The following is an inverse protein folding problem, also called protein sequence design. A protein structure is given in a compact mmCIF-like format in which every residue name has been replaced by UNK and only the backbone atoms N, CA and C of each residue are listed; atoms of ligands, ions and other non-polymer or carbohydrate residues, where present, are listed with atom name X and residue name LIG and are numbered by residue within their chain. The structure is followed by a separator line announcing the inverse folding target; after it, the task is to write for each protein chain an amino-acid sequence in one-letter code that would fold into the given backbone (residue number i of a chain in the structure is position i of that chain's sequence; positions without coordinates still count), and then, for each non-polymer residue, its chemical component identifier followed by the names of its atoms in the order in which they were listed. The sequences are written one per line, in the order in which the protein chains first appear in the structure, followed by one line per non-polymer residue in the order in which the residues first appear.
data_IF_924382103945
#
_entry.id   IF_924382103945
#
_cell.length_a   1.000
_cell.length_b   1.000
_cell.length_c   1.000
_cell.angle_alpha   90.00
_cell.angle_beta   90.00
_cell.angle_gamma   90.00
#
_symmetry.space_group_name_H-M   'P 1'
#
loop_
_entity.id
_entity.type
_entity.pdbx_description
1 polymer ?
#
# COMPACT_ATOMS: atom_id res chain seq x y z
N UNK A 1 -19.65 -30.72 38.46
CA UNK A 1 -18.60 -30.35 39.22
C UNK A 1 -17.57 -29.37 38.45
N UNK A 2 -18.20 -28.15 39.50
CA UNK A 2 -17.86 -26.58 38.00
C UNK A 2 -16.44 -26.32 39.58
N UNK A 3 -15.52 -25.92 38.77
CA UNK A 3 -14.33 -25.31 39.44
C UNK A 3 -14.52 -23.52 38.95
N UNK A 4 -14.31 -22.89 38.99
CA UNK A 4 -14.36 -21.55 38.68
C UNK A 4 -12.85 -21.20 39.28
N UNK A 5 -12.11 -20.77 38.13
CA UNK A 5 -10.81 -19.65 38.93
C UNK A 5 -10.94 -18.54 38.62
N UNK A 6 -11.53 -17.68 39.54
CA UNK A 6 -11.06 -16.23 39.63
C UNK A 6 -9.85 -16.25 39.96
N UNK A 7 -8.92 -15.07 38.99
CA UNK A 7 -7.79 -14.20 39.39
C UNK A 7 -7.87 -13.08 39.40
N UNK A 8 -7.57 -13.04 40.57
CA UNK A 8 -7.81 -11.50 40.96
C UNK A 8 -6.62 -10.29 39.96
N UNK A 9 -7.05 -9.40 39.77
CA UNK A 9 -6.55 -8.18 39.16
C UNK A 9 -6.16 -6.90 40.32
N UNK A 10 -5.22 -7.23 41.02
CA UNK A 10 -4.55 -6.11 42.08
C UNK A 10 -3.95 -4.39 41.35
N UNK A 11 -5.03 -3.74 41.64
CA UNK A 11 -4.60 -2.70 41.54
C UNK A 11 -3.31 -2.12 42.55
N UNK A 12 -2.11 -1.50 41.99
CA UNK A 12 -1.00 -0.97 42.16
C UNK A 12 -1.34 0.40 41.99
N UNK A 13 -2.03 1.13 42.46
CA UNK A 13 -2.32 2.88 42.81
C UNK A 13 -1.59 3.15 44.13
N UNK A 14 -0.51 3.85 44.64
CA UNK A 14 -0.02 4.33 45.61
C UNK A 14 1.45 4.70 45.83
N UNK A 15 2.14 5.62 44.94
CA UNK A 15 2.99 6.27 45.71
C UNK A 15 3.68 6.89 44.66
N UNK A 16 3.44 8.92 45.14
CA UNK A 16 4.84 9.48 45.01
C UNK A 16 3.98 10.87 45.33
N UNK A 17 3.56 10.87 46.95
CA UNK A 17 3.97 12.40 47.42
C UNK A 17 4.96 12.38 48.53
N UNK A 18 6.05 12.66 48.57
CA UNK A 18 6.88 13.51 49.43
C UNK A 18 7.85 14.31 48.82
N UNK A 19 8.34 15.67 49.70
CA UNK A 19 9.22 16.22 49.66
C UNK A 19 10.22 16.84 48.80
N UNK A 20 10.12 18.06 48.36
CA UNK A 20 10.62 19.07 49.58
C UNK A 20 10.89 20.51 49.02
N UNK A 21 10.24 21.33 50.61
CA UNK A 21 10.47 22.08 50.97
C UNK A 21 12.03 23.10 50.52
N UNK A 22 12.18 24.53 50.39
CA UNK A 22 13.26 25.04 51.19
C UNK A 22 14.39 25.00 50.57
N UNK A 23 14.91 26.05 50.07
CA UNK A 23 15.73 27.58 51.00
C UNK A 23 15.58 28.38 50.07
N UNK A 24 15.31 29.74 50.68
CA UNK A 24 15.25 30.96 50.39
C UNK A 24 16.99 30.79 50.33
N UNK A 25 17.94 31.67 49.36
CA UNK A 25 18.61 32.31 49.89
C UNK A 25 19.05 33.43 49.02
N UNK A 26 19.11 34.84 49.94
CA UNK A 26 19.63 36.17 49.00
C UNK A 26 20.67 36.32 49.00
N UNK A 27 21.04 36.42 47.39
CA UNK A 27 22.13 37.21 46.92
C UNK A 27 22.10 38.50 45.96
N UNK A 28 22.31 39.28 46.83
CA UNK A 28 22.43 41.30 46.29
C UNK A 28 23.56 41.27 45.22
N UNK A 29 22.84 41.89 44.02
CA UNK A 29 24.00 42.67 43.93
C UNK A 29 25.02 42.51 42.51
N UNK A 30 24.76 43.20 41.65
CA UNK A 30 25.13 44.40 40.44
C UNK A 30 25.03 44.02 39.11
N UNK A 31 24.55 45.21 39.02
CA UNK A 31 24.12 44.89 37.24
C UNK A 31 25.90 45.82 36.41
N UNK A 32 25.40 44.98 35.58
CA UNK A 32 26.32 45.49 34.58
C UNK A 32 25.80 45.69 33.30
N UNK A 33 26.14 47.41 33.17
CA UNK A 33 26.28 48.23 31.96
C UNK A 33 25.00 46.96 30.35
N UNK A 34 24.41 47.43 29.83
CA UNK A 34 23.93 47.29 28.80
C UNK A 34 24.23 47.31 27.46
N UNK A 35 25.10 47.03 26.85
CA UNK A 35 25.74 47.41 25.31
C UNK A 35 24.60 47.45 24.48
N UNK A 36 24.75 48.59 23.79
CA UNK A 36 23.68 49.15 22.28
C UNK A 36 23.21 48.17 21.95
N UNK A 37 21.88 48.13 21.05
CA UNK A 37 21.34 47.50 20.74
C UNK A 37 22.14 47.75 18.97
N UNK A 38 22.97 46.60 18.49
CA UNK A 38 23.27 46.54 16.91
C UNK A 38 22.13 46.49 16.12
N UNK A 39 22.19 47.19 14.56
CA UNK A 39 21.44 47.64 14.13
C UNK A 39 20.60 46.83 13.46
N UNK A 40 19.24 45.94 14.09
CA UNK A 40 18.69 45.05 13.02
C UNK A 40 18.95 44.92 11.23
N UNK A 41 19.80 44.01 10.74
CA UNK A 41 19.57 44.07 9.32
C UNK A 41 18.35 43.56 8.72
N UNK A 42 17.46 44.12 8.42
CA UNK A 42 16.46 44.36 7.78
C UNK A 42 16.69 43.47 6.80
N UNK A 43 16.79 42.41 6.52
CA UNK A 43 17.54 41.05 5.26
C UNK A 43 15.41 41.15 5.08
N UNK A 44 15.12 41.49 3.73
CA UNK A 44 13.99 40.73 3.37
C UNK A 44 13.46 39.20 3.44
N UNK A 45 12.35 39.30 4.27
CA UNK A 45 12.53 37.72 4.21
C UNK A 45 12.48 37.02 3.25
N UNK A 46 13.45 35.72 3.18
CA UNK A 46 14.17 34.97 1.74
C UNK A 46 12.87 34.90 1.83
N UNK A 47 11.90 34.74 -0.02
CA UNK A 47 10.74 34.10 -0.44
C UNK A 47 10.90 32.32 -0.12
N UNK A 48 9.79 32.03 0.38
CA UNK A 48 9.53 30.86 0.84
C UNK A 48 10.43 30.04 -0.41
N UNK A 49 10.71 29.08 0.16
CA UNK A 49 11.93 28.05 -0.91
C UNK A 49 10.88 27.12 -1.18
N UNK A 50 10.08 26.54 -2.26
CA UNK A 50 9.75 26.31 -3.09
C UNK A 50 9.40 25.32 -2.37
N UNK A 51 8.71 24.56 -1.48
CA UNK A 51 8.55 22.77 -1.16
C UNK A 51 8.54 22.23 -2.55
N UNK A 52 9.47 21.27 -2.77
CA UNK A 52 8.66 20.20 -3.65
C UNK A 52 6.77 20.18 -3.57
N UNK A 53 6.45 20.41 -4.47
CA UNK A 53 5.03 20.40 -4.33
C UNK A 53 4.60 19.25 -4.68
N UNK A 54 3.54 18.77 -3.41
CA UNK A 54 3.00 17.48 -3.53
C UNK A 54 1.97 17.33 -4.28
N UNK A 55 2.75 16.26 -5.37
CA UNK A 55 1.90 16.29 -6.17
C UNK A 55 0.56 15.05 -6.26
N UNK A 56 -0.61 16.29 -6.27
CA UNK A 56 -1.89 16.23 -5.68
C UNK A 56 -2.52 15.80 -7.43
N UNK A 57 -2.83 14.82 -7.39
CA UNK A 57 -4.04 14.45 -8.44
C UNK A 57 -6.01 15.84 -8.87
N UNK A 58 -5.45 16.35 -9.50
CA UNK A 58 -6.67 16.77 -10.02
C UNK A 58 -8.24 16.65 -10.35
N UNK A 59 -8.05 15.07 -10.54
CA UNK A 59 -9.23 14.58 -10.86
C UNK A 59 -9.35 13.17 -9.96
N UNK A 60 -10.28 12.66 -10.39
CA UNK A 60 -10.82 11.51 -9.07
C UNK A 60 -10.16 10.33 -10.04
N UNK A 61 -9.66 9.61 -9.23
CA UNK A 61 -9.34 8.52 -9.89
C UNK A 61 -7.96 7.62 -8.65
N UNK A 62 -7.57 6.72 -8.78
CA UNK A 62 -6.45 6.00 -7.87
C UNK A 62 -5.44 6.22 -8.78
N UNK A 63 -4.62 6.61 -8.80
CA UNK A 63 -2.74 6.49 -9.06
C UNK A 63 -2.14 6.12 -8.15
N UNK A 64 -0.79 5.67 -9.60
CA UNK A 64 0.58 5.33 -8.88
C UNK A 64 1.50 6.65 -8.64
N UNK A 65 2.15 6.53 -7.22
CA UNK A 65 2.89 7.25 -7.10
C UNK A 65 4.39 7.06 -7.93
N UNK A 66 4.85 8.20 -8.66
CA UNK A 66 6.75 7.90 -9.08
C UNK A 66 6.92 8.47 -8.16
N UNK A 67 8.20 8.84 -8.87
CA UNK A 67 9.26 9.83 -7.91
C UNK A 67 8.90 10.82 -8.16
N UNK A 68 8.41 11.43 -9.57
CA UNK A 68 8.32 13.06 -9.96
C UNK A 68 6.48 12.95 -11.03
N UNK A 69 6.26 12.15 -10.48
CA UNK A 69 4.42 12.00 -11.78
C UNK A 69 3.84 11.08 -10.82
N UNK A 70 2.39 11.16 -11.16
CA UNK A 70 1.36 10.41 -11.01
C UNK A 70 1.04 10.13 -12.08
N UNK A 71 0.55 8.33 -12.24
CA UNK A 71 0.08 7.19 -13.08
C UNK A 71 -1.35 7.07 -12.63
N UNK A 72 -2.17 7.46 -13.27
CA UNK A 72 -3.63 7.00 -13.15
C UNK A 72 -3.31 5.11 -13.53
N UNK A 73 -4.15 4.44 -12.57
CA UNK A 73 -4.23 3.24 -12.52
C UNK A 73 -5.71 3.06 -13.57
N UNK A 74 -5.46 1.51 -13.88
CA UNK A 74 -6.24 1.34 -14.65
C UNK A 74 -7.15 -0.05 -14.14
N UNK A 75 -8.74 0.03 -13.99
CA UNK A 75 -9.86 -0.81 -13.69
C UNK A 75 -9.04 -2.43 -14.46
N UNK A 76 -8.85 -3.21 -13.81
CA UNK A 76 -9.36 -4.60 -14.40
C UNK A 76 -10.91 -4.90 -14.84
N UNK A 77 -10.68 -6.02 -16.01
CA UNK A 77 -12.20 -6.38 -16.12
C UNK A 77 -12.71 -7.25 -14.70
N UNK A 78 -13.73 -8.01 -14.09
CA UNK A 78 -13.93 -8.63 -13.66
C UNK A 78 -14.12 -8.22 -12.26
N UNK A 79 -14.05 -8.90 -11.11
CA UNK A 79 -13.53 -9.40 -10.12
C UNK A 79 -12.61 -10.09 -9.39
N UNK A 80 -11.52 -9.99 -8.16
CA UNK A 80 -10.94 -10.23 -7.53
C UNK A 80 -11.06 -11.38 -6.98
N UNK A 81 -10.68 -12.47 -7.15
CA UNK A 81 -10.82 -14.10 -6.51
C UNK A 81 -11.47 -13.91 -4.88
N UNK A 82 -12.53 -14.41 -5.02
CA UNK A 82 -12.54 -14.81 -3.46
C UNK A 82 -11.44 -15.64 -2.82
N UNK A 83 -11.71 -15.80 -1.34
CA UNK A 83 -10.58 -16.31 -0.62
C UNK A 83 -10.08 -17.98 -0.98
N UNK A 84 -11.41 -18.67 -1.52
CA UNK A 84 -12.16 -19.91 -1.67
C UNK A 84 -11.55 -20.33 -3.15
N UNK A 85 -11.12 -19.36 -3.60
CA UNK A 85 -10.97 -19.03 -5.45
C UNK A 85 -9.48 -18.75 -5.92
N UNK A 86 -8.74 -19.81 -6.11
CA UNK A 86 -7.19 -20.09 -6.51
C UNK A 86 -7.16 -18.64 -7.29
N UNK A 87 -7.75 -18.54 -8.41
CA UNK A 87 -7.59 -17.40 -9.70
C UNK A 87 -8.77 -17.05 -9.99
N UNK A 88 -9.03 -15.57 -10.42
CA UNK A 88 -9.84 -14.64 -11.12
C UNK A 88 -10.09 -15.80 -12.22
N UNK A 89 -11.25 -14.81 -13.31
CA UNK A 89 -11.65 -14.96 -14.45
C UNK A 89 -9.92 -14.47 -15.13
N UNK A 90 -10.10 -14.95 -16.42
CA UNK A 90 -8.94 -14.99 -17.60
C UNK A 90 -9.09 -13.20 -17.91
N UNK A 91 -8.54 -12.67 -18.15
CA UNK A 91 -8.38 -11.79 -19.22
C UNK A 91 -7.01 -10.97 -19.54
N UNK A 92 -7.01 -9.96 -20.68
CA UNK A 92 -6.19 -9.06 -21.19
C UNK A 92 -5.02 -7.79 -20.20
N UNK A 93 -4.33 -8.30 -20.36
CA UNK A 93 -3.23 -7.30 -19.69
C UNK A 93 -3.72 -6.08 -20.06
N UNK A 94 -4.04 -4.77 -19.46
CA UNK A 94 -4.29 -3.88 -20.07
C UNK A 94 -2.97 -2.62 -20.43
N UNK A 95 -2.89 -2.09 -20.90
CA UNK A 95 -1.23 -1.16 -20.61
C UNK A 95 -2.00 -0.81 -19.55
N UNK A 96 -0.32 -0.21 -18.22
CA UNK A 96 -1.01 0.37 -17.56
C UNK A 96 0.61 1.38 -16.63
N UNK A 97 0.45 1.60 -15.30
CA UNK A 97 1.38 2.51 -14.35
C UNK A 97 2.74 0.97 -14.63
N UNK A 98 3.61 1.41 -15.29
CA UNK A 98 5.29 0.52 -14.35
C UNK A 98 5.78 1.81 -13.36
N UNK A 99 6.18 0.73 -12.03
CA UNK A 99 6.79 1.75 -11.07
C UNK A 99 8.26 1.15 -11.53
N UNK A 100 9.13 1.74 -11.07
CA UNK A 100 10.67 1.87 -11.33
C UNK A 100 11.15 0.91 -9.89
N UNK A 101 10.28 1.28 -8.80
CA UNK A 101 11.01 0.09 -7.71
C UNK A 101 10.21 -0.79 -7.44
N UNK A 102 10.52 -1.71 -5.90
CA UNK A 102 9.25 -2.57 -5.62
C UNK A 102 8.46 -1.90 -4.23
N UNK A 103 8.82 -0.58 -4.19
CA UNK A 103 7.88 0.01 -2.86
C UNK A 103 6.68 1.09 -3.48
N UNK A 104 5.89 0.23 -3.90
CA UNK A 104 4.65 0.62 -4.47
C UNK A 104 4.27 1.82 -3.38
N UNK A 105 3.41 3.02 -3.44
CA UNK A 105 2.57 3.74 -3.00
C UNK A 105 1.58 4.54 -4.18
N UNK A 106 0.41 4.74 -3.59
CA UNK A 106 -0.91 4.85 -3.97
C UNK A 106 -1.65 6.00 -3.80
N UNK A 107 -2.41 6.74 -4.42
CA UNK A 107 -3.17 7.86 -4.13
C UNK A 107 -4.54 7.52 -4.63
N UNK A 108 -5.50 7.88 -3.66
CA UNK A 108 -6.84 7.48 -4.05
C UNK A 108 -7.54 9.26 -3.32
N UNK A 109 -8.55 9.04 -4.76
CA UNK A 109 -8.74 10.62 -4.76
C UNK A 109 -10.58 10.48 -5.63
N UNK A 110 -11.23 10.24 -4.76
CA UNK A 110 -12.89 9.50 -4.96
C UNK A 110 -13.56 10.40 -3.54
N UNK A 111 -14.93 10.85 -3.79
CA UNK A 111 -16.03 11.35 -3.54
C UNK A 111 -16.52 10.81 -2.38
N UNK A 112 -17.05 9.14 -2.94
CA UNK A 112 -17.38 8.26 -1.67
C UNK A 112 -16.91 7.40 -0.82
N UNK A 113 -15.64 7.87 -0.36
CA UNK A 113 -14.66 7.47 0.39
C UNK A 113 -15.53 7.68 1.81
N UNK A 114 -16.04 9.11 1.99
CA UNK A 114 -16.28 9.48 3.40
C UNK A 114 -16.84 8.76 4.32
N UNK A 115 -18.26 8.03 3.64
CA UNK A 115 -19.17 7.14 4.34
C UNK A 115 -18.58 5.48 4.23
N UNK A 116 -17.69 4.92 3.90
CA UNK A 116 -17.13 4.02 4.12
C UNK A 116 -15.64 3.60 3.73
N UNK A 117 -14.82 4.16 4.86
CA UNK A 117 -13.39 4.32 5.11
C UNK A 117 -12.55 2.98 4.29
N UNK A 118 -12.10 2.74 3.52
CA UNK A 118 -11.34 2.06 2.75
C UNK A 118 -10.41 1.63 4.22
N UNK A 119 -10.77 1.08 4.67
CA UNK A 119 -10.07 0.06 6.27
C UNK A 119 -8.72 -0.55 5.70
N UNK A 120 -9.06 -1.41 4.56
CA UNK A 120 -7.72 -1.98 4.05
C UNK A 120 -7.64 -2.25 2.32
N UNK A 121 -6.71 -2.02 1.99
CA UNK A 121 -6.35 -2.77 0.68
C UNK A 121 -5.03 -3.51 0.43
N UNK A 122 -5.54 -3.77 -0.64
CA UNK A 122 -4.66 -5.43 -0.80
C UNK A 122 -3.32 -5.06 -1.88
N UNK A 123 -2.53 -5.93 -1.82
CA UNK A 123 -1.52 -5.77 -3.90
C UNK A 123 -1.40 -7.53 -3.77
N UNK A 124 -2.59 -7.85 -5.19
CA UNK A 124 -2.70 -9.22 -5.37
C UNK A 124 -1.49 -9.53 -6.76
N UNK A 125 -1.07 -10.89 -6.75
CA UNK A 125 -0.13 -11.42 -7.75
C UNK A 125 -0.80 -11.12 -9.21
N UNK A 126 -0.68 -10.93 -10.04
CA UNK A 126 -1.11 -11.34 -11.48
C UNK A 126 -0.26 -12.30 -12.29
N UNK A 127 -1.09 -13.22 -12.28
CA UNK A 127 -0.06 -14.16 -13.15
C UNK A 127 -0.41 -14.82 -14.19
N UNK A 128 0.73 -15.10 -15.40
CA UNK A 128 0.53 -15.30 -16.73
C UNK A 128 0.43 -16.83 -16.93
N UNK A 129 -1.51 -17.37 -17.79
CA UNK A 129 -1.30 -18.67 -18.02
C UNK A 129 -0.31 -19.15 -19.08
N UNK A 130 0.71 -20.03 -18.53
CA UNK A 130 2.03 -19.95 -19.51
C UNK A 130 1.42 -21.29 -20.73
N UNK A 131 0.55 -22.04 -20.06
CA UNK A 131 0.08 -23.87 -20.55
C UNK A 131 -1.09 -24.26 -20.18
N UNK A 132 -1.78 -24.01 -20.94
CA UNK A 132 -2.96 -25.18 -20.83
C UNK A 132 -3.25 -26.35 -21.58
N UNK A 133 -3.79 -27.11 -20.89
CA UNK A 133 -3.75 -28.69 -20.64
C UNK A 133 -5.69 -29.22 -21.00
N UNK A 134 -5.68 -29.60 -21.76
CA UNK A 134 -6.89 -29.97 -22.25
C UNK A 134 -7.32 -31.34 -22.66
N UNK A 135 -7.99 -32.26 -22.44
CA UNK A 135 -8.27 -33.84 -22.67
C UNK A 135 -8.61 -33.69 -24.64
N UNK A 136 -9.36 -32.35 -25.06
CA UNK A 136 -9.58 -32.46 -25.80
C UNK A 136 -8.44 -32.02 -26.81
N UNK A 137 -7.57 -31.19 -26.09
CA UNK A 137 -6.63 -30.24 -27.09
C UNK A 137 -5.02 -31.25 -27.10
N UNK A 138 -5.01 -32.01 -26.85
CA UNK A 138 -4.24 -33.13 -27.66
C UNK A 138 -3.59 -32.89 -28.96
N UNK A 139 -3.19 -31.86 -28.73
CA UNK A 139 -2.57 -31.13 -30.44
C UNK A 139 -2.87 -29.95 -30.76
N UNK A 140 -3.97 -29.18 -30.27
CA UNK A 140 -3.88 -27.80 -30.63
C UNK A 140 -2.92 -26.73 -29.09
N UNK A 141 -2.13 -25.91 -29.91
CA UNK A 141 -0.93 -25.52 -29.24
C UNK A 141 -1.71 -24.39 -28.24
N UNK A 142 -1.83 -24.12 -27.14
CA UNK A 142 -2.36 -22.67 -26.33
C UNK A 142 -2.47 -21.75 -27.40
N UNK A 143 -3.62 -21.35 -27.57
CA UNK A 143 -4.00 -19.97 -28.45
C UNK A 143 -2.89 -19.01 -27.74
N UNK A 144 -2.05 -18.03 -28.59
CA UNK A 144 -1.02 -17.00 -28.48
C UNK A 144 -1.21 -16.18 -27.77
N UNK A 145 -2.88 -15.37 -27.48
CA UNK A 145 -3.15 -14.73 -26.94
C UNK A 145 -2.70 -14.58 -25.39
N UNK A 146 -1.70 -14.09 -24.92
CA UNK A 146 -1.55 -13.79 -23.48
C UNK A 146 -2.53 -13.70 -23.00
N UNK A 147 -2.92 -14.38 -22.13
CA UNK A 147 -4.21 -15.23 -21.24
C UNK A 147 -3.60 -14.74 -19.20
N UNK A 148 -3.99 -13.89 -18.72
CA UNK A 148 -3.33 -13.26 -17.49
C UNK A 148 -4.83 -13.43 -16.10
N UNK A 149 -4.82 -14.18 -15.36
CA UNK A 149 -5.39 -14.13 -14.06
C UNK A 149 -4.69 -13.24 -12.81
N UNK A 150 -5.80 -12.67 -11.99
CA UNK A 150 -5.18 -12.37 -10.32
C UNK A 150 -4.95 -13.46 -9.58
N UNK A 151 -4.52 -13.78 -8.92
CA UNK A 151 -3.99 -15.10 -7.61
C UNK A 151 -4.40 -14.51 -6.46
N UNK A 152 -5.04 -15.49 -5.83
CA UNK A 152 -5.63 -15.32 -4.33
C UNK A 152 -4.30 -15.52 -3.47
N UNK A 153 -3.39 -14.14 -3.74
CA UNK A 153 -2.15 -13.99 -2.97
C UNK A 153 -2.00 -13.01 -2.64
N UNK A 154 -1.93 -12.73 -1.53
CA UNK A 154 -1.89 -10.84 -1.38
C UNK A 154 -0.93 -10.13 -0.48
N UNK A 155 -0.61 -9.12 -0.89
CA UNK A 155 0.27 -8.01 0.23
C UNK A 155 -0.54 -7.71 0.89
N UNK A 156 -0.69 -7.05 2.22
CA UNK A 156 -1.76 -5.94 3.14
C UNK A 156 -0.88 -4.57 2.98
N UNK A 157 -1.81 -3.82 2.67
CA UNK A 157 -1.25 -2.17 2.43
C UNK A 157 -2.42 -1.43 3.26
N UNK A 158 -2.08 -0.55 4.17
CA UNK A 158 -2.96 0.22 4.80
C UNK A 158 -3.27 1.16 4.26
N UNK A 159 -4.62 2.13 4.18
CA UNK A 159 -5.00 3.11 3.55
C UNK A 159 -4.84 4.43 4.70
N UNK A 160 -4.90 5.82 4.71
CA UNK A 160 -4.61 6.64 5.31
C UNK A 160 -5.02 7.78 4.86
N UNK A 161 -5.80 9.11 5.56
CA UNK A 161 -5.96 10.04 4.94
C UNK A 161 -5.08 11.08 4.51
N UNK A 162 -5.30 11.82 3.84
CA UNK A 162 -4.08 12.84 3.45
C UNK A 162 -4.94 14.10 4.24
N UNK A 163 -3.71 14.67 5.09
CA UNK A 163 -4.12 15.93 6.16
C UNK A 163 -4.82 17.09 5.22
N UNK A 164 -4.24 17.72 3.95
CA UNK A 164 -4.37 18.46 3.19
C UNK A 164 -6.34 18.53 2.55
N UNK A 165 -6.46 17.08 2.34
CA UNK A 165 -7.82 16.88 1.32
C UNK A 165 -8.55 15.56 1.69
N UNK A 166 -9.53 15.89 2.41
CA UNK A 166 -10.41 14.86 3.15
C UNK A 166 -11.32 14.13 2.23
N UNK A 167 -10.99 13.84 0.94
CA UNK A 167 -11.33 13.48 -0.20
C UNK A 167 -9.96 12.37 -0.99
N UNK A 168 -9.05 12.51 -0.25
CA UNK A 168 -7.69 11.75 -0.25
C UNK A 168 -7.06 11.16 0.20
N UNK A 169 -6.68 9.83 0.33
CA UNK A 169 -5.90 8.59 1.16
C UNK A 169 -4.88 8.33 0.39
N UNK A 170 -3.88 8.21 1.11
CA UNK A 170 -2.79 7.12 0.98
C UNK A 170 -2.56 5.72 0.54
N UNK A 171 -2.30 4.95 0.21
CA UNK A 171 -2.06 3.67 0.18
C UNK A 171 -0.86 3.27 0.02
N UNK A 172 -0.14 2.65 1.12
CA UNK A 172 1.28 2.37 1.36
C UNK A 172 1.39 0.71 1.95
N UNK A 173 2.05 0.10 1.73
CA UNK A 173 2.36 -1.32 2.78
C UNK A 173 2.42 -1.24 4.26
N UNK A 174 1.76 -1.89 4.96
CA UNK A 174 1.77 -2.38 6.12
C UNK A 174 3.23 -2.73 6.17
N UNK A 175 3.55 -3.53 6.22
CA UNK A 175 5.42 -4.10 6.25
C UNK A 175 6.14 -2.88 5.49
N UNK A 176 6.53 -2.00 5.92
CA UNK A 176 8.11 -1.00 5.34
C UNK A 176 9.28 -1.43 4.75
N UNK A 177 9.71 -2.24 5.30
CA UNK A 177 10.33 -3.82 4.25
C UNK A 177 9.79 -4.41 3.21
N UNK A 178 8.65 -4.02 2.85
CA UNK A 178 7.72 -5.29 1.83
C UNK A 178 8.60 -4.46 0.74
N UNK A 179 9.67 -5.25 -0.42
CA UNK A 179 9.76 -4.83 -1.81
C UNK A 179 8.99 -5.91 -2.76
N UNK A 180 7.78 -5.32 -3.40
CA UNK A 180 7.68 -6.24 -4.37
C UNK A 180 8.52 -6.53 -5.62
N UNK A 181 8.97 -7.92 -6.18
CA UNK A 181 9.74 -8.08 -7.14
C UNK A 181 8.78 -7.57 -8.82
N UNK A 182 10.21 -7.72 -9.43
CA UNK A 182 9.39 -7.29 -10.97
C UNK A 182 8.22 -8.14 -11.09
N UNK A 183 7.12 -7.51 -11.45
CA UNK A 183 6.36 -7.86 -12.06
C UNK A 183 5.49 -7.95 -12.23
N UNK A 184 3.78 -8.26 -12.20
CA UNK A 184 2.73 -7.69 -12.72
C UNK A 184 1.45 -8.14 -11.33
N UNK A 185 0.57 -6.32 -11.23
CA UNK A 185 0.04 -6.46 -9.59
C UNK A 185 -1.73 -5.91 -10.42
N UNK A 186 -2.04 -6.25 -8.99
CA UNK A 186 -3.42 -5.66 -9.00
C UNK A 186 -3.70 -4.84 -7.66
N UNK A 187 -4.14 -3.59 -7.20
CA UNK A 187 -4.38 -2.67 -6.54
C UNK A 187 -5.72 -3.48 -6.33
N UNK A 188 -6.09 -3.92 -5.24
CA UNK A 188 -7.76 -4.04 -4.69
C UNK A 188 -8.19 -3.31 -3.72
N UNK A 189 -9.26 -2.53 -4.30
CA UNK A 189 -9.49 -1.37 -3.57
C UNK A 189 -11.52 -1.52 -3.19
N UNK A 190 -12.08 -1.92 -2.31
CA UNK A 190 -13.74 -2.48 -2.18
C UNK A 190 -13.75 -3.99 -2.69
N UNK A 191 -13.02 -4.38 -3.65
CA UNK A 191 -13.67 -5.50 -4.75
C UNK A 191 -13.37 -5.42 -6.33
N UNK A 192 -12.66 -4.03 -6.11
CA UNK A 192 -11.98 -3.54 -7.58
C UNK A 192 -10.44 -4.02 -7.93
N UNK A 193 -10.42 -4.07 -8.97
CA UNK A 193 -8.84 -4.28 -9.58
C UNK A 193 -8.24 -3.76 -10.23
N UNK A 194 -7.09 -2.67 -9.52
CA UNK A 194 -6.54 -2.01 -10.37
C UNK A 194 -4.75 -2.50 -10.57
N UNK A 195 -4.52 -2.17 -12.29
CA UNK A 195 -3.27 -2.53 -12.20
C UNK A 195 -2.04 -1.93 -12.67
N UNK A 196 -1.19 -2.49 -11.89
CA UNK A 196 0.16 -1.88 -11.89
C UNK A 196 1.82 -2.49 -12.47
N UNK A 197 2.52 -2.37 -12.62
CA UNK A 197 3.64 -3.40 -12.78
C UNK A 197 5.13 -3.40 -12.29
N UNK A 198 6.12 -3.66 -11.62
CA UNK A 198 7.06 -3.16 -11.14
C UNK A 198 7.95 -3.60 -11.98
N UNK A 199 9.21 -2.79 -12.54
CA UNK A 199 9.96 -3.16 -13.35
C UNK A 199 10.72 -4.17 -13.03
N UNK A 200 11.18 -4.74 -14.77
CA UNK A 200 12.28 -5.69 -14.20
C UNK A 200 12.25 -6.99 -14.91
N UNK A 201 12.64 -8.11 -15.16
CA UNK A 201 12.40 -9.50 -15.57
C UNK A 201 11.68 -10.24 -14.17
N UNK A 202 10.55 -10.87 -15.14
CA UNK A 202 9.86 -11.57 -13.88
C UNK A 202 10.66 -12.52 -13.53
N UNK A 203 10.74 -13.03 -12.55
CA UNK A 203 11.25 -14.12 -11.84
C UNK A 203 10.48 -15.13 -10.74
N UNK A 204 9.41 -14.12 -10.37
CA UNK A 204 8.92 -14.56 -9.11
C UNK A 204 8.42 -15.82 -9.91
N UNK A 205 8.06 -16.96 -9.44
CA UNK A 205 7.15 -18.26 -9.69
C UNK A 205 5.73 -18.03 -9.76
N UNK A 206 5.43 -17.32 -8.82
CA UNK A 206 4.13 -16.69 -8.74
C UNK A 206 3.50 -16.15 -9.45
N UNK A 207 3.97 -15.82 -10.17
CA UNK A 207 3.67 -14.59 -11.66
C UNK A 207 3.30 -15.31 -12.79
N UNK A 208 3.70 -16.74 -12.66
CA UNK A 208 3.25 -17.88 -13.84
C UNK A 208 2.56 -19.43 -13.14
N UNK A 209 1.21 -19.57 -13.91
CA UNK A 209 0.83 -21.15 -13.68
C UNK A 209 0.22 -21.42 -14.54
N UNK A 210 -0.04 -23.00 -14.59
CA UNK A 210 -0.40 -23.88 -15.62
C UNK A 210 -2.35 -24.11 -15.61
N UNK A 211 -2.50 -24.27 -16.28
CA UNK A 211 -4.00 -24.79 -16.65
C UNK A 211 -3.92 -26.12 -16.80
N UNK A 212 -4.89 -26.82 -16.06
CA UNK A 212 -5.38 -28.14 -16.46
C UNK A 212 -6.68 -28.12 -16.62
N UNK A 213 -7.58 -28.09 -18.08
CA UNK A 213 -8.78 -28.15 -17.74
C UNK A 213 -9.33 -30.06 -18.35
N UNK A 214 -10.28 -30.78 -17.26
CA UNK A 214 -10.28 -32.38 -17.71
C UNK A 214 -12.23 -31.69 -17.11
N UNK A 215 -12.91 -33.26 -17.41
CA UNK A 215 -14.05 -33.58 -17.29
C UNK A 215 -14.28 -32.78 -16.00
N UNK A 216 -13.44 -33.32 -14.91
CA UNK A 216 -13.71 -32.89 -13.25
C UNK A 216 -13.74 -31.41 -13.45
N UNK A 217 -13.28 -30.50 -13.60
CA UNK A 217 -13.42 -29.08 -13.40
C UNK A 217 -11.87 -28.44 -14.23
N UNK A 218 -11.61 -27.27 -13.75
CA UNK A 218 -10.28 -26.56 -14.54
C UNK A 218 -9.43 -26.39 -12.68
N UNK A 219 -8.24 -27.08 -13.11
CA UNK A 219 -7.19 -27.00 -12.07
C UNK A 219 -5.99 -26.40 -12.42
N UNK A 220 -5.29 -25.78 -11.25
CA UNK A 220 -4.27 -24.70 -11.52
C UNK A 220 -3.48 -24.63 -11.06
N UNK A 221 -1.98 -24.97 -11.68
CA UNK A 221 -0.47 -25.05 -10.62
C UNK A 221 0.28 -24.19 -10.90
N UNK A 222 1.41 -23.89 -10.13
CA UNK A 222 2.20 -23.23 -9.99
C UNK A 222 3.61 -23.48 -11.17
N UNK A 223 3.74 -22.55 -11.99
CA UNK A 223 5.00 -23.24 -13.35
C UNK A 223 6.16 -23.72 -12.00
N UNK A 224 7.23 -24.70 -12.92
CA UNK A 224 8.15 -25.77 -12.45
C UNK A 224 9.05 -24.57 -12.18
N UNK A 225 9.44 -23.66 -13.75
CA UNK A 225 9.63 -22.61 -13.34
C UNK A 225 9.19 -21.32 -14.20
N UNK A 226 9.68 -19.85 -14.00
CA UNK A 226 8.66 -18.65 -14.60
C UNK A 226 9.41 -18.72 -15.99
#
# INVERSE_FOLDING_TARGET
MIAALFVAVVSQRERLDSLGKAVHSYGKSTSPEQPAPSPSSNLPPNPPTPQPGSLLPREYGIYAVGDSSLTELQLLPGRPPDIRIAVSAAFKLPRGASLPNGHPKFLVFRRDVATNILERAEVRVIAKITREFSSEAAGKRPGEDDVWVIRNFSYSYRVSPVPENSEMYEVHSEDPGLELPPGNYALILKNQAYYFSVAGGIADPRQCIERVVTTNGTFYSACKKP
#
